data_IF_622203604843
#
_entry.id   IF_622203604843
#
_cell.length_a   1.000
_cell.length_b   1.000
_cell.length_c   1.000
_cell.angle_alpha   90.00
_cell.angle_beta   90.00
_cell.angle_gamma   90.00
#
_symmetry.space_group_name_H-M   'P 1'
#
loop_
_entity.id
_entity.type
_entity.pdbx_description
1 polymer ?
#
# COMPACT_ATOMS: atom_id res chain seq x y z
N UNK A 1 66.64 -38.76 -19.82
CA UNK A 1 65.06 -38.96 -19.42
C UNK A 1 64.47 -38.40 -18.57
N UNK A 2 64.37 -37.08 -18.67
CA UNK A 2 63.52 -36.52 -17.42
C UNK A 2 62.12 -36.33 -17.13
N UNK A 3 61.39 -36.87 -16.33
CA UNK A 3 60.16 -36.63 -16.06
C UNK A 3 59.90 -35.62 -15.71
N UNK A 4 58.35 -34.72 -16.45
CA UNK A 4 58.07 -33.74 -15.95
C UNK A 4 56.50 -33.47 -15.61
N UNK A 5 57.15 -33.48 -13.90
CA UNK A 5 55.48 -33.82 -12.86
C UNK A 5 54.83 -32.02 -13.25
N UNK A 6 53.58 -32.32 -13.96
CA UNK A 6 52.50 -31.09 -14.29
C UNK A 6 51.84 -30.83 -12.31
N UNK A 7 52.55 -29.98 -12.30
CA UNK A 7 51.64 -29.85 -10.76
C UNK A 7 50.22 -28.53 -11.42
N UNK A 8 49.19 -29.30 -11.27
CA UNK A 8 47.83 -28.41 -10.86
C UNK A 8 47.80 -27.04 -9.70
N UNK A 9 47.31 -26.01 -10.82
CA UNK A 9 47.12 -24.85 -9.27
C UNK A 9 45.64 -25.06 -9.24
N UNK A 10 45.78 -25.18 -7.70
CA UNK A 10 44.40 -24.96 -7.25
C UNK A 10 44.21 -23.38 -6.70
N UNK A 11 42.93 -22.72 -8.19
CA UNK A 11 42.19 -21.60 -7.56
C UNK A 11 41.78 -21.64 -6.21
N UNK A 12 41.99 -21.34 -5.14
CA UNK A 12 40.89 -21.07 -3.87
C UNK A 12 40.46 -19.66 -4.07
N UNK A 13 39.44 -19.62 -5.40
CA UNK A 13 38.66 -18.08 -4.67
C UNK A 13 38.03 -18.07 -3.70
N UNK A 14 38.90 -17.51 -2.74
CA UNK A 14 37.91 -16.46 -1.47
C UNK A 14 37.00 -15.46 -2.02
N UNK A 15 35.94 -15.93 -1.71
CA UNK A 15 34.65 -15.54 -2.22
C UNK A 15 34.79 -14.15 -1.02
N UNK A 16 35.44 -12.90 -0.39
CA UNK A 16 34.99 -12.48 0.19
C UNK A 16 33.62 -11.62 0.47
N UNK A 17 32.66 -12.33 1.61
CA UNK A 17 31.61 -12.17 1.89
C UNK A 17 31.43 -10.85 2.71
N UNK A 18 31.41 -9.95 1.64
CA UNK A 18 31.10 -8.53 1.92
C UNK A 18 29.72 -8.51 2.50
N UNK A 19 29.11 -8.14 4.00
CA UNK A 19 27.89 -7.73 4.46
C UNK A 19 27.20 -7.02 3.67
N UNK A 20 26.16 -7.52 2.94
CA UNK A 20 25.46 -7.10 1.86
C UNK A 20 24.27 -6.20 3.41
N UNK A 21 25.52 -4.89 3.03
CA UNK A 21 25.11 -3.56 3.82
C UNK A 21 23.30 -3.18 3.18
N UNK A 22 22.29 -4.42 4.28
CA UNK A 22 20.95 -3.61 4.02
C UNK A 22 20.66 -1.90 3.90
N UNK A 23 20.57 -1.25 2.48
CA UNK A 23 20.58 -0.12 2.62
C UNK A 23 18.54 -0.34 2.66
N UNK A 24 18.54 -0.01 4.05
CA UNK A 24 17.36 0.32 4.43
C UNK A 24 17.05 1.68 3.45
N UNK A 25 16.20 2.03 2.67
CA UNK A 25 15.73 3.14 1.56
C UNK A 25 15.84 4.38 2.63
N UNK A 26 16.73 4.84 2.82
CA UNK A 26 16.66 6.25 3.03
C UNK A 26 15.57 7.15 2.54
N UNK A 27 14.63 7.50 3.15
CA UNK A 27 13.32 8.42 2.75
C UNK A 27 12.49 8.20 3.28
N UNK A 28 12.44 8.92 4.47
CA UNK A 28 10.63 8.73 4.46
C UNK A 28 10.07 10.12 3.60
N UNK A 29 10.28 9.17 2.54
CA UNK A 29 9.27 9.99 1.53
C UNK A 29 7.75 10.31 2.11
N UNK A 30 7.21 11.61 2.32
CA UNK A 30 6.09 11.83 1.97
C UNK A 30 4.83 11.13 1.74
N UNK A 31 3.57 10.44 2.41
CA UNK A 31 2.80 9.37 1.67
C UNK A 31 1.90 9.84 2.11
N UNK A 32 0.74 9.44 1.19
CA UNK A 32 -0.45 9.79 1.54
C UNK A 32 -1.11 9.32 2.93
N UNK A 33 -2.13 9.60 3.74
CA UNK A 33 -2.54 9.45 4.57
C UNK A 33 -2.95 8.02 4.68
N UNK A 34 -3.70 7.71 3.36
CA UNK A 34 -4.71 6.78 3.33
C UNK A 34 -5.47 6.70 1.74
N UNK A 35 -5.47 5.38 1.40
CA UNK A 35 -6.48 4.80 0.17
C UNK A 35 -8.09 4.88 0.06
N UNK A 36 -8.43 5.56 -0.42
CA UNK A 36 -10.15 5.18 -0.54
C UNK A 36 -10.34 4.34 -1.27
N UNK A 37 -11.58 3.21 -0.95
CA UNK A 37 -11.66 1.88 -1.82
C UNK A 37 -13.16 2.03 -1.47
N UNK A 38 -13.80 1.56 -3.00
CA UNK A 38 -15.39 1.11 -2.56
C UNK A 38 -14.94 -0.35 -3.39
N UNK A 39 -16.18 -1.24 -2.27
CA UNK A 39 -16.54 -2.47 -2.70
C UNK A 39 -17.88 -2.58 -2.41
N UNK A 40 -18.67 -3.24 -3.60
CA UNK A 40 -20.34 -3.00 -3.73
C UNK A 40 -20.62 -1.48 -3.10
N UNK A 41 -21.82 -1.77 -3.33
CA UNK A 41 -21.95 -0.14 -2.31
C UNK A 41 -21.40 0.55 -1.39
N UNK A 42 -20.36 -0.10 -0.52
CA UNK A 42 -19.47 0.56 0.73
C UNK A 42 -18.50 1.24 0.21
N UNK A 43 -18.12 2.84 0.52
CA UNK A 43 -16.51 3.34 0.49
C UNK A 43 -16.06 3.42 1.97
N UNK A 44 -14.98 2.80 2.01
CA UNK A 44 -14.17 2.82 3.32
C UNK A 44 -12.76 3.52 2.51
N UNK A 45 -12.02 3.91 4.02
CA UNK A 45 -10.42 4.66 3.73
C UNK A 45 -9.60 3.67 4.52
N UNK A 46 -8.66 2.87 4.18
CA UNK A 46 -7.51 2.25 4.62
C UNK A 46 -6.72 3.08 4.86
N UNK A 47 -5.88 3.16 6.08
CA UNK A 47 -4.54 3.96 6.29
C UNK A 47 -3.06 3.63 5.19
N UNK A 48 -2.24 4.43 5.01
CA UNK A 48 -1.19 4.04 3.59
C UNK A 48 0.00 3.42 4.57
N UNK A 49 -0.14 2.72 5.37
CA UNK A 49 0.43 2.45 6.07
C UNK A 49 -0.21 0.84 6.35
N UNK A 50 -1.01 0.63 6.57
CA UNK A 50 -1.72 -0.71 6.55
C UNK A 50 -1.43 -1.06 5.06
N UNK A 51 -2.21 -0.26 3.73
CA UNK A 51 -1.93 -0.69 2.47
C UNK A 51 -0.54 -1.28 2.33
N UNK A 52 0.51 -0.55 2.50
CA UNK A 52 1.77 -0.69 1.87
C UNK A 52 2.37 -1.91 2.49
N UNK A 53 2.13 -2.14 3.50
CA UNK A 53 2.24 -3.08 4.91
C UNK A 53 1.80 -4.52 4.05
N UNK A 54 0.53 -4.55 3.63
CA UNK A 54 -0.08 -5.30 3.18
C UNK A 54 0.17 -6.16 1.70
N UNK A 55 0.30 -4.93 0.48
CA UNK A 55 1.13 -5.21 -0.38
C UNK A 55 2.36 -5.72 -0.43
N UNK A 56 3.10 -5.52 0.60
CA UNK A 56 4.82 -5.86 0.32
C UNK A 56 4.71 -6.93 1.70
N UNK A 57 3.77 -7.40 2.22
CA UNK A 57 3.83 -9.10 3.00
C UNK A 57 3.13 -9.88 1.55
N UNK A 58 2.16 -9.54 1.00
CA UNK A 58 1.24 -10.10 0.06
C UNK A 58 0.98 -11.21 0.84
N UNK A 59 0.06 -11.27 1.88
CA UNK A 59 -0.64 -11.82 2.39
C UNK A 59 -1.79 -11.50 3.40
N UNK A 60 -2.77 -11.58 3.52
CA UNK A 60 -4.17 -11.39 4.29
C UNK A 60 -5.02 -10.94 3.68
N UNK A 61 -6.04 -10.89 3.96
CA UNK A 61 -7.36 -10.45 4.07
C UNK A 61 -7.62 -9.20 3.53
N UNK A 62 -7.29 -7.87 3.31
CA UNK A 62 -7.11 -6.85 2.30
C UNK A 62 -6.44 -7.04 0.83
N UNK A 63 -4.93 -7.79 1.13
CA UNK A 63 -4.79 -8.61 -0.28
C UNK A 63 -5.33 -9.28 -1.16
N UNK A 64 -6.29 -9.99 -0.50
CA UNK A 64 -7.41 -10.76 -1.55
C UNK A 64 -8.38 -9.79 -1.60
N UNK A 65 -9.15 -9.15 -0.86
CA UNK A 65 -10.22 -8.03 -1.44
C UNK A 65 -9.49 -6.85 -2.25
N UNK A 66 -8.09 -6.05 -2.39
CA UNK A 66 -7.60 -5.58 -3.02
C UNK A 66 -7.71 -6.01 -5.08
N UNK A 67 -7.25 -7.61 -4.89
CA UNK A 67 -7.21 -8.23 -5.91
C UNK A 67 -8.26 -8.52 -6.50
N UNK A 68 -9.70 -8.13 -5.64
CA UNK A 68 -11.03 -8.81 -6.27
C UNK A 68 -11.68 -7.47 -6.85
N UNK A 69 -12.18 -8.19 -7.99
CA UNK A 69 -12.57 -7.31 -9.18
C UNK A 69 -14.08 -5.98 -8.65
N UNK A 70 -14.46 -6.59 -7.47
CA UNK A 70 -15.37 -5.50 -6.93
C UNK A 70 -14.72 -4.85 -6.53
N UNK A 71 -13.70 -4.76 -5.84
CA UNK A 71 -12.60 -3.44 -5.19
C UNK A 71 -12.47 -2.54 -6.52
N UNK A 72 -12.60 -1.35 -5.78
CA UNK A 72 -12.26 0.00 -6.79
C UNK A 72 -11.11 0.91 -6.15
N UNK A 73 -9.96 1.56 -6.05
CA UNK A 73 -9.97 2.87 -5.55
C UNK A 73 -10.62 3.88 -6.00
N UNK A 74 -10.96 4.63 -5.12
CA UNK A 74 -11.63 6.16 -5.41
C UNK A 74 -11.24 7.15 -5.20
N UNK A 75 -10.13 7.34 -4.22
CA UNK A 75 -9.52 8.57 -3.90
C UNK A 75 -7.87 8.13 -2.94
N UNK A 76 -7.31 9.26 -2.65
CA UNK A 76 -6.18 8.99 -1.70
C UNK A 76 -6.81 10.46 -0.93
N UNK A 77 -6.38 10.42 0.73
CA UNK A 77 -6.50 11.17 1.48
C UNK A 77 -5.06 11.79 1.81
N UNK A 78 -5.32 13.36 2.03
CA UNK A 78 -4.02 13.59 1.90
C UNK A 78 -4.15 14.80 2.69
N UNK A 79 -3.02 15.62 3.78
CA UNK A 79 -3.80 16.47 4.55
C UNK A 79 -4.99 16.57 4.86
N UNK A 80 -5.46 15.71 5.62
CA UNK A 80 -7.01 15.55 6.10
C UNK A 80 -8.21 15.76 4.75
N UNK A 81 -7.93 15.83 3.33
CA UNK A 81 -8.74 16.14 2.32
C UNK A 81 -8.63 14.77 1.41
N UNK A 82 -9.73 14.83 1.12
CA UNK A 82 -10.14 13.32 0.01
C UNK A 82 -10.13 14.00 -1.14
N UNK A 83 -9.04 13.41 -2.28
CA UNK A 83 -8.70 13.95 -3.76
C UNK A 83 -9.35 12.23 -4.43
N UNK A 84 -9.89 12.56 -5.91
CA UNK A 84 -10.40 12.07 -6.36
C UNK A 84 -9.08 10.78 -7.07
N UNK A 85 -9.33 9.60 -7.66
CA UNK A 85 -7.79 9.02 -7.46
C UNK A 85 -7.98 9.24 -8.96
N UNK A 86 -8.71 9.13 -9.89
CA UNK A 86 -8.34 9.71 -10.84
C UNK A 86 -7.97 11.12 -11.56
N UNK A 87 -8.88 11.83 -10.74
CA UNK A 87 -8.14 12.98 -11.10
C UNK A 87 -6.11 12.82 -10.55
N UNK A 88 -6.15 12.46 -9.26
CA UNK A 88 -5.02 12.17 -9.08
C UNK A 88 -3.68 11.51 -10.18
N UNK A 89 -3.97 10.13 -10.61
CA UNK A 89 -3.53 9.86 -11.82
C UNK A 89 -3.50 11.19 -13.07
N UNK A 90 -4.04 11.26 -13.45
CA UNK A 90 -4.29 12.33 -14.37
C UNK A 90 -3.38 13.57 -14.24
N UNK A 91 -3.42 14.02 -12.92
CA UNK A 91 -2.52 14.70 -13.07
C UNK A 91 -1.16 14.41 -12.88
N UNK A 92 -0.26 13.11 -12.13
CA UNK A 92 0.63 12.56 -12.56
C UNK A 92 0.99 12.36 -13.54
N UNK A 93 0.28 12.10 -14.49
CA UNK A 93 0.24 11.85 -16.28
C UNK A 93 1.11 13.10 -16.41
N UNK A 94 -0.09 14.44 -16.11
CA UNK A 94 0.47 15.31 -17.02
C UNK A 94 1.36 16.60 -15.81
N UNK A 95 2.06 15.94 -14.63
CA UNK A 95 3.17 16.56 -14.53
C UNK A 95 4.49 16.52 -14.96
N UNK A 96 5.58 17.46 -14.31
CA UNK A 96 6.56 18.15 -15.20
C UNK A 96 7.92 16.70 -15.31
N UNK A 97 8.65 16.47 -16.12
CA UNK A 97 9.71 15.28 -15.72
C UNK A 97 10.39 15.56 -14.38
N UNK A 98 10.50 14.35 -13.48
CA UNK A 98 11.03 14.76 -11.91
C UNK A 98 10.36 14.96 -11.02
N UNK A 99 9.05 15.63 -10.74
CA UNK A 99 7.96 15.78 -10.26
C UNK A 99 7.60 14.28 -9.51
N UNK A 100 8.01 14.30 -7.68
CA UNK A 100 7.35 13.17 -7.51
C UNK A 100 5.95 13.12 -6.59
N UNK A 101 5.19 12.10 -6.74
CA UNK A 101 3.80 11.83 -6.63
C UNK A 101 3.02 12.99 -5.63
N UNK A 102 3.84 12.86 -4.61
CA UNK A 102 3.55 13.91 -3.53
C UNK A 102 3.66 15.00 -4.10
N UNK A 103 4.67 15.91 -4.52
CA UNK A 103 4.25 17.09 -4.91
C UNK A 103 3.17 17.37 -5.77
N UNK A 104 2.90 16.36 -6.55
CA UNK A 104 1.67 16.44 -7.35
C UNK A 104 0.42 16.63 -6.11
N UNK A 105 0.41 15.97 -5.32
CA UNK A 105 -0.84 15.86 -4.40
C UNK A 105 -0.61 17.15 -3.57
N UNK A 106 0.47 17.56 -3.43
CA UNK A 106 0.99 19.08 -2.65
C UNK A 106 0.19 19.92 -3.27
N UNK A 107 0.20 19.88 -5.00
CA UNK A 107 -0.42 20.78 -6.11
C UNK A 107 -1.70 20.92 -6.33
N UNK A 108 -2.17 19.94 -6.24
CA UNK A 108 -3.78 19.88 -6.55
C UNK A 108 -4.77 19.29 -5.47
N UNK A 109 -4.70 19.17 -4.33
CA UNK A 109 -5.16 18.65 -3.07
C UNK A 109 -6.00 19.91 -2.29
N UNK A 110 -5.50 21.06 -2.55
CA UNK A 110 -6.31 22.46 -2.59
C UNK A 110 -7.34 22.91 -3.52
N UNK A 111 -7.32 21.83 -5.00
CA UNK A 111 -8.33 22.19 -5.72
C UNK A 111 -9.29 21.43 -5.68
N UNK A 112 -10.64 22.25 -5.69
CA UNK A 112 -12.23 21.66 -4.97
C UNK A 112 -12.12 21.05 -6.18
N UNK A 113 -12.05 21.11 -7.47
CA UNK A 113 -12.43 20.53 -8.70
C UNK A 113 -11.97 18.67 -8.86
N UNK A 114 -10.73 18.87 -8.16
CA UNK A 114 -10.40 17.61 -7.98
C UNK A 114 -10.40 16.87 -6.82
N UNK A 115 -11.40 17.53 -5.55
CA UNK A 115 -11.88 16.38 -4.59
C UNK A 115 -13.20 15.94 -4.72
N UNK A 116 -12.90 15.00 -4.18
CA UNK A 116 -13.88 13.74 -4.09
C UNK A 116 -15.30 14.92 -3.32
N UNK A 117 -16.47 14.63 -3.73
CA UNK A 117 -17.94 15.29 -3.37
C UNK A 117 -17.99 15.34 -1.43
N UNK A 118 -18.48 16.33 -0.65
CA UNK A 118 -18.73 16.54 0.63
C UNK A 118 -19.81 15.00 0.71
N UNK A 119 -20.74 15.03 -0.26
CA UNK A 119 -21.38 13.97 -0.08
C UNK A 119 -20.63 12.28 0.13
N UNK A 120 -19.77 12.42 -0.77
CA UNK A 120 -19.19 10.93 -0.85
C UNK A 120 -18.20 10.77 0.59
N UNK A 121 -17.80 11.77 1.02
CA UNK A 121 -16.62 12.16 2.10
C UNK A 121 -17.77 11.78 3.45
N UNK A 122 -18.96 12.02 3.18
CA UNK A 122 -19.37 11.77 4.63
C UNK A 122 -20.32 10.25 4.43
N UNK A 123 -20.16 9.79 3.38
CA UNK A 123 -20.27 8.41 3.63
C UNK A 123 -18.93 7.64 3.76
N UNK A 124 -18.30 7.73 3.39
CA UNK A 124 -16.69 7.28 3.68
C UNK A 124 -16.66 6.20 4.90
N UNK A 125 -16.63 5.60 5.43
CA UNK A 125 -16.34 4.34 6.76
C UNK A 125 -15.14 4.40 7.17
N UNK A 126 -14.17 5.11 7.91
CA UNK A 126 -13.22 4.86 8.30
C UNK A 126 -12.60 4.07 9.38
N UNK A 127 -11.88 3.28 9.67
CA UNK A 127 -11.32 2.51 10.40
C UNK A 127 -12.23 0.83 10.69
N UNK A 128 -12.15 1.04 8.90
CA UNK A 128 -12.70 -0.71 8.55
C UNK A 128 -11.96 -1.72 9.07
N UNK A 129 -13.09 -2.84 9.68
CA UNK A 129 -12.17 -4.05 10.59
C UNK A 129 -12.54 -4.92 9.08
N UNK A 130 -11.56 -5.77 9.07
CA UNK A 130 -11.78 -7.09 8.16
C UNK A 130 -11.81 -8.32 8.84
N UNK A 131 -12.99 -9.16 8.60
CA UNK A 131 -13.04 -10.76 8.71
C UNK A 131 -11.84 -11.64 8.66
N UNK A 132 -12.01 -12.73 8.91
CA UNK A 132 -11.01 -13.89 8.56
C UNK A 132 -10.96 -14.08 6.78
N UNK A 133 -11.67 -13.77 6.46
CA UNK A 133 -11.88 -14.07 4.99
C UNK A 133 -11.58 -13.12 4.13
N UNK A 134 -10.99 -11.91 4.48
CA UNK A 134 -10.93 -10.27 3.96
C UNK A 134 -11.81 -9.41 3.54
N UNK A 135 -13.03 -9.71 4.02
CA UNK A 135 -14.20 -9.40 4.02
C UNK A 135 -14.23 -7.68 4.66
N UNK A 136 -14.26 -6.74 4.20
CA UNK A 136 -14.55 -5.54 5.07
C UNK A 136 -15.82 -5.69 5.90
N UNK A 137 -15.75 -5.12 7.42
CA UNK A 137 -16.72 -5.41 8.36
C UNK A 137 -17.03 -3.85 8.28
N UNK A 138 -18.50 -3.74 8.05
CA UNK A 138 -19.11 -2.90 7.96
C UNK A 138 -20.30 -2.22 9.27
N UNK A 139 -20.28 -1.93 10.11
CA UNK A 139 -21.08 -1.53 11.21
C UNK A 139 -22.35 -2.34 11.58
N UNK A 140 -22.38 -2.60 12.78
CA UNK A 140 -23.38 -3.51 13.55
C UNK A 140 -23.38 -5.18 13.36
N UNK A 141 -22.72 -5.23 12.35
CA UNK A 141 -22.51 -6.72 12.15
C UNK A 141 -20.68 -7.46 12.12
N UNK A 142 -20.34 -6.64 13.57
CA UNK A 142 -18.75 -6.81 14.26
C UNK A 142 -18.87 -8.36 14.63
N UNK A 143 -18.17 -8.97 14.62
CA UNK A 143 -18.35 -10.24 15.33
C UNK A 143 -19.18 -10.53 16.90
N UNK A 144 -20.65 -10.85 16.91
CA UNK A 144 -20.98 -11.53 18.09
C UNK A 144 -19.91 -12.06 19.06
N UNK A 145 -19.00 -11.37 19.86
CA UNK A 145 -18.46 -12.33 21.06
C UNK A 145 -19.11 -13.77 21.03
N UNK A 146 -18.92 -14.77 20.85
CA UNK A 146 -19.49 -15.70 21.50
C UNK A 146 -19.28 -16.11 22.95
N UNK A 147 -20.61 -15.98 23.69
CA UNK A 147 -20.53 -15.74 25.16
C UNK A 147 -19.94 -17.03 25.63
N UNK A 148 -18.55 -17.64 25.88
CA UNK A 148 -18.74 -19.03 26.45
C UNK A 148 -18.94 -18.86 27.73
N UNK A 149 -20.23 -19.36 27.85
CA UNK A 149 -20.98 -19.51 29.20
C UNK A 149 -19.81 -20.43 29.93
N UNK A 150 -18.32 -19.93 30.98
CA UNK A 150 -18.21 -20.87 31.71
C UNK A 150 -18.63 -21.27 32.93
N UNK A 151 -19.68 -22.61 32.55
CA UNK A 151 -20.42 -23.50 33.80
C UNK A 151 -19.31 -24.20 34.54
#
# INVERSE_FOLDING_TARGET
MRSVNKKAVAFTAAFALLPAAAAAPAMAAESPEGLVFSHGENTFSVSWGDYANLIVNGEGNMYDLVQDSETSIKGVKYSGSFVDYNEFVNAIVDAEDGMSSIEVLDDIHANADVQMSEDTVDSIVENVEFDENGEPIFGDEGPVPEVIDIY
#
